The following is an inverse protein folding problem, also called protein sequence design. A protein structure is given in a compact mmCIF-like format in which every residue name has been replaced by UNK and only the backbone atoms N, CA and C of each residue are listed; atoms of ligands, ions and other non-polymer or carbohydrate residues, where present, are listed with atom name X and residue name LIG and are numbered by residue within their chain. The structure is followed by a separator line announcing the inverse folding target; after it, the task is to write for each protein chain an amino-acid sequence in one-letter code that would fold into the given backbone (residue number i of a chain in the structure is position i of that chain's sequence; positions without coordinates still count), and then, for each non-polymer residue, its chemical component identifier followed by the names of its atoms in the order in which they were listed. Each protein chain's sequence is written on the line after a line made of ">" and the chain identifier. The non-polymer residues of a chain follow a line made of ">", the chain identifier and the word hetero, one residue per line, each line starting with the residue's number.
data_IF_492985771381
#
_entry.id   IF_492985771381
#
_cell.length_a   1.000
_cell.length_b   1.000
_cell.length_c   1.000
_cell.angle_alpha   90.00
_cell.angle_beta   90.00
_cell.angle_gamma   90.00
#
_symmetry.space_group_name_H-M   'P 1'
#
loop_
_entity.id
_entity.type
_entity.pdbx_description
1 polymer ?
#
# COMPACT_ATOMS: atom_id res chain seq x y z
N UNK A 1 -17.24 7.87 4.52
CA UNK A 1 -15.50 7.59 4.18
C UNK A 1 -15.19 7.30 3.28
N UNK A 2 -14.27 6.91 2.94
CA UNK A 2 -13.79 6.56 1.03
C UNK A 2 -12.72 5.51 1.80
N UNK A 3 -13.13 4.36 1.03
CA UNK A 3 -11.69 3.15 1.21
C UNK A 3 -10.91 3.29 -0.31
N UNK A 4 -9.63 2.86 0.15
CA UNK A 4 -8.15 3.00 -0.87
C UNK A 4 -7.88 1.80 -0.64
N UNK A 5 -8.17 0.34 -2.00
CA UNK A 5 -7.66 -0.72 -1.77
C UNK A 5 -6.78 -1.12 -2.92
N UNK A 6 -5.46 -1.27 -2.72
CA UNK A 6 -4.53 -1.66 -3.97
C UNK A 6 -4.15 -3.05 -3.58
N UNK A 7 -3.96 -3.61 -4.63
CA UNK A 7 -3.31 -5.09 -4.81
C UNK A 7 -2.24 -5.38 -5.38
N UNK A 8 -0.60 -5.80 -4.77
CA UNK A 8 0.15 -5.63 -5.76
C UNK A 8 0.59 -7.06 -6.08
N UNK A 9 1.09 -6.90 -7.74
CA UNK A 9 2.30 -8.44 -7.47
C UNK A 9 4.12 -7.65 -7.72
N UNK A 10 4.65 -8.32 -6.83
CA UNK A 10 6.24 -8.40 -7.37
C UNK A 10 6.77 -8.50 -8.52
N UNK A 11 7.97 -8.34 -8.52
CA UNK A 11 8.50 -8.21 -9.58
C UNK A 11 9.34 -9.84 -9.56
N UNK A 12 9.04 -10.64 -10.65
CA UNK A 12 9.13 -12.05 -11.02
C UNK A 12 11.03 -12.54 -10.37
N UNK A 13 12.24 -11.37 -10.86
CA UNK A 13 13.19 -11.65 -10.66
C UNK A 13 13.87 -11.75 -9.27
N UNK A 14 12.84 -11.56 -8.08
CA UNK A 14 12.52 -11.45 -6.90
C UNK A 14 12.94 -12.61 -6.10
N UNK A 15 14.02 -12.96 -5.46
CA UNK A 15 14.04 -14.38 -5.32
C UNK A 15 13.24 -14.29 -3.52
N UNK A 16 12.67 -15.33 -2.81
CA UNK A 16 11.83 -15.60 -1.93
C UNK A 16 12.06 -14.84 -0.76
N UNK A 17 13.25 -14.86 -0.53
CA UNK A 17 13.99 -13.66 0.76
C UNK A 17 13.92 -12.26 0.13
N UNK A 18 14.29 -12.10 -0.86
CA UNK A 18 13.96 -10.34 -1.38
C UNK A 18 12.41 -10.14 -1.64
N UNK A 19 11.37 -11.23 -1.70
CA UNK A 19 10.05 -10.51 -1.40
C UNK A 19 9.30 -10.77 -0.24
N UNK A 20 10.27 -11.54 0.65
CA UNK A 20 9.75 -11.02 2.42
C UNK A 20 10.13 -9.94 2.79
N UNK A 21 11.65 -9.79 2.40
CA UNK A 21 11.99 -8.16 2.94
C UNK A 21 11.38 -7.20 2.28
N UNK A 22 10.82 -7.84 0.97
CA UNK A 22 10.36 -5.97 0.16
C UNK A 22 8.93 -5.84 0.99
N UNK A 23 8.23 -7.07 1.67
CA UNK A 23 6.59 -7.29 2.04
C UNK A 23 6.66 -6.35 3.00
N UNK A 24 7.86 -6.70 4.01
CA UNK A 24 8.16 -6.17 5.19
C UNK A 24 8.30 -4.70 5.27
N UNK A 25 8.98 -4.63 4.45
CA UNK A 25 9.73 -3.27 4.24
C UNK A 25 8.24 -1.90 3.88
N UNK A 26 7.45 -2.84 3.06
CA UNK A 26 5.81 -1.79 2.33
C UNK A 26 5.31 -1.96 3.54
N UNK A 27 5.08 -3.29 4.40
CA UNK A 27 4.30 -3.10 5.47
C UNK A 27 3.91 -1.72 6.22
N UNK A 28 5.69 -1.87 7.07
CA UNK A 28 6.34 -0.61 8.24
C UNK A 28 6.03 0.46 7.37
N UNK A 29 6.85 0.69 5.85
CA UNK A 29 6.35 2.10 5.31
C UNK A 29 5.13 2.48 5.57
N UNK A 30 4.49 1.85 4.55
CA UNK A 30 3.11 2.19 4.92
C UNK A 30 1.79 2.24 5.91
N UNK A 31 2.38 1.37 7.00
CA UNK A 31 1.52 1.49 8.40
C UNK A 31 2.10 2.74 9.28
N UNK A 32 3.39 2.61 9.14
CA UNK A 32 4.15 3.79 9.42
C UNK A 32 3.32 5.67 9.27
N UNK A 33 2.51 5.17 8.13
CA UNK A 33 1.94 6.80 7.96
C UNK A 33 0.86 6.97 8.90
N UNK A 34 0.08 6.34 9.57
CA UNK A 34 -0.96 6.59 10.25
C UNK A 34 -0.28 7.42 11.28
N UNK A 35 -1.22 8.50 12.10
CA UNK A 35 -1.37 9.75 12.35
C UNK A 35 -0.22 10.95 11.85
N UNK A 36 0.20 10.91 10.68
CA UNK A 36 1.17 11.25 9.78
C UNK A 36 0.75 12.55 8.63
N UNK A 37 -0.39 11.49 8.17
CA UNK A 37 -1.41 12.18 6.67
C UNK A 37 -2.67 12.85 7.01
N UNK A 38 -2.90 14.16 6.87
CA UNK A 38 -4.62 14.34 7.50
C UNK A 38 -5.36 13.64 6.85
N UNK A 39 -6.50 13.23 7.72
CA UNK A 39 -7.64 12.67 6.58
C UNK A 39 -7.46 10.97 6.81
N UNK A 40 -6.40 10.82 6.93
CA UNK A 40 -6.21 8.85 6.62
C UNK A 40 -6.48 8.62 7.95
N UNK A 41 -7.18 7.71 8.31
CA UNK A 41 -8.29 7.42 9.25
C UNK A 41 -7.58 5.55 10.01
N UNK A 42 -7.57 4.88 9.12
CA UNK A 42 -7.05 3.62 9.40
C UNK A 42 -6.17 3.27 7.80
N UNK A 43 -4.86 2.74 8.17
CA UNK A 43 -3.85 1.91 7.13
C UNK A 43 -3.75 1.09 7.46
N UNK A 44 -3.77 -0.58 6.80
CA UNK A 44 -3.21 -1.74 7.23
C UNK A 44 -2.74 -2.37 5.67
N UNK A 45 -2.01 -3.35 6.05
CA UNK A 45 -0.88 -3.56 4.78
C UNK A 45 -1.08 -5.16 5.63
N UNK A 46 -1.47 -6.13 4.06
CA UNK A 46 -2.19 -7.21 4.37
C UNK A 46 -0.57 -8.46 3.11
N UNK A 47 0.38 -8.96 4.06
CA UNK A 47 1.40 -9.69 3.01
C UNK A 47 1.61 -11.03 3.57
N UNK A 48 0.57 -11.66 3.74
CA UNK A 48 0.54 -13.36 4.41
C UNK A 48 -0.89 -13.87 3.36
N UNK A 49 -0.68 -13.36 2.07
CA UNK A 49 -2.04 -14.55 1.55
C UNK A 49 -2.00 -15.91 1.67
N UNK A 50 -3.26 -16.41 1.70
CA UNK A 50 -3.08 -17.95 1.20
C UNK A 50 -2.71 -18.03 0.09
N UNK A 51 -2.18 -19.62 -0.09
CA UNK A 51 -1.78 -20.21 -1.55
C UNK A 51 -2.92 -19.58 -2.73
N UNK A 52 -4.28 -19.57 -2.52
CA UNK A 52 -5.03 -19.33 -3.60
C UNK A 52 -4.79 -18.05 -4.25
N UNK A 53 -4.09 -17.10 -3.49
CA UNK A 53 -3.87 -15.64 -3.89
C UNK A 53 -3.10 -15.32 -5.29
N UNK A 54 -3.45 -14.59 -6.03
CA UNK A 54 -3.06 -13.96 -6.92
C UNK A 54 -2.30 -12.70 -6.82
N UNK A 55 -2.56 -11.83 -5.96
CA UNK A 55 -1.77 -10.52 -5.45
C UNK A 55 -0.70 -11.23 -4.32
N UNK A 56 0.40 -10.04 -4.20
CA UNK A 56 1.47 -10.55 -3.34
C UNK A 56 0.99 -9.82 -2.05
N UNK A 57 0.23 -8.92 -2.29
CA UNK A 57 0.11 -8.08 -0.77
C UNK A 57 -1.35 -7.25 -1.22
N UNK A 58 -1.83 -6.35 -0.38
CA UNK A 58 -2.69 -5.51 -0.14
C UNK A 58 -2.69 -4.46 0.73
N UNK A 59 -2.77 -3.32 0.34
CA UNK A 59 -3.32 -2.17 0.87
C UNK A 59 -4.66 -2.03 1.26
N UNK A 60 -5.39 -2.01 2.28
CA UNK A 60 -6.53 -1.44 2.68
C UNK A 60 -6.54 0.03 3.38
N UNK A 61 -6.97 0.99 3.28
CA UNK A 61 -7.02 2.08 4.01
C UNK A 61 -8.48 2.86 3.80
N UNK A 62 -8.61 3.80 5.02
CA UNK A 62 -9.88 4.45 4.80
C UNK A 62 -9.34 5.39 5.09
N UNK A 63 -10.28 6.75 4.48
CA UNK A 63 -10.01 7.97 4.62
C UNK A 63 -11.34 9.20 4.83
N UNK A 64 -11.08 9.94 5.09
CA UNK A 64 -12.82 11.13 5.81
C UNK A 64 -13.28 11.36 4.45
N UNK A 65 -12.14 11.71 3.19
CA UNK A 65 -12.84 11.99 2.05
C UNK A 65 -12.03 11.81 1.09
N UNK A 66 -12.94 12.10 -0.09
CA UNK A 66 -12.26 11.84 -1.37
C UNK A 66 -11.54 12.92 -1.82
N UNK A 67 -11.15 13.81 -0.87
CA UNK A 67 -10.26 14.81 -0.95
C UNK A 67 -9.04 14.87 -0.04
N UNK A 68 -9.64 14.12 0.95
CA UNK A 68 -7.86 13.66 1.67
C UNK A 68 -7.19 12.29 0.72
N UNK A 69 -8.20 11.81 0.44
CA UNK A 69 -7.05 10.46 -0.73
C UNK A 69 -6.39 11.30 -1.50
N UNK A 70 -6.81 12.33 -2.17
CA UNK A 70 -6.59 13.34 -2.80
C UNK A 70 -5.50 13.38 -2.83
N UNK A 71 -5.63 13.97 -1.80
CA UNK A 71 -4.60 14.65 -0.88
C UNK A 71 -2.82 14.04 -0.71
N UNK A 72 -3.66 12.85 -0.07
CA UNK A 72 -2.58 11.42 0.18
C UNK A 72 -2.01 10.80 -0.54
N UNK A 73 -2.08 11.12 -1.69
CA UNK A 73 -1.61 10.60 -2.71
C UNK A 73 -0.21 11.53 -3.15
N UNK A 74 -0.35 13.02 -3.24
CA UNK A 74 0.62 13.97 -3.58
C UNK A 74 1.35 14.15 -2.18
N UNK A 75 1.14 13.66 -1.05
CA UNK A 75 1.86 14.01 0.35
C UNK A 75 3.33 13.46 -0.07
N UNK A 76 4.14 14.45 0.25
CA UNK A 76 5.55 14.25 0.71
C UNK A 76 5.90 12.42 1.23
N UNK A 77 5.34 12.76 2.62
CA UNK A 77 5.57 11.48 3.47
C UNK A 77 5.50 9.98 2.75
N UNK A 78 4.16 10.16 2.03
CA UNK A 78 3.24 8.88 1.24
C UNK A 78 4.42 8.66 -0.10
N UNK A 79 4.60 10.20 -0.62
CA UNK A 79 5.62 10.01 -1.74
C UNK A 79 6.84 9.42 -1.84
N UNK A 80 7.47 9.74 -0.88
CA UNK A 80 8.75 8.96 -0.44
C UNK A 80 8.71 7.38 -0.11
N UNK A 81 7.78 7.04 0.66
CA UNK A 81 7.12 5.47 0.90
C UNK A 81 7.24 5.13 -0.25
N UNK A 82 6.31 5.68 -1.07
CA UNK A 82 6.07 4.38 -2.66
C UNK A 82 7.27 4.39 -3.50
N UNK A 83 8.30 5.93 -3.72
CA UNK A 83 9.27 5.78 -4.62
C UNK A 83 10.38 4.66 -3.77
N UNK A 84 10.66 4.74 -2.52
CA UNK A 84 11.58 4.12 -1.95
C UNK A 84 11.16 2.92 -1.57
N UNK A 85 10.03 2.13 -1.24
CA UNK A 85 10.15 0.91 -0.61
C UNK A 85 8.72 0.52 -1.75
N UNK A 86 8.34 0.67 -2.25
CA UNK A 86 6.86 0.01 -3.04
C UNK A 86 7.34 -0.04 -4.75
N UNK A 87 7.32 1.20 -5.21
CA UNK A 87 7.12 1.27 -6.92
C UNK A 87 8.56 0.41 -7.54
N UNK A 88 9.86 0.26 -6.91
CA UNK A 88 11.15 -0.51 -7.70
C UNK A 88 10.60 -1.77 -7.12
N UNK A 89 9.96 -2.54 -7.00
CA UNK A 89 9.91 -3.86 -6.54
C UNK A 89 8.39 -4.57 -6.68
N UNK A 90 7.35 -3.64 -7.46
CA UNK A 90 6.04 -4.15 -7.88
C UNK A 90 6.28 -4.11 -9.49
N UNK A 91 5.57 -5.23 -9.88
CA UNK A 91 5.28 -5.65 -11.58
C UNK A 91 3.78 -5.14 -11.86
N UNK A 92 2.82 -5.15 -10.93
CA UNK A 92 1.54 -5.08 -10.97
C UNK A 92 0.50 -4.22 -9.94
N UNK A 93 -0.08 -3.33 -10.37
CA UNK A 93 -1.23 -2.48 -9.15
C UNK A 93 -2.35 -2.27 -9.18
N UNK A 94 -3.01 -3.02 -8.74
CA UNK A 94 -4.34 -3.03 -8.82
C UNK A 94 -5.12 -1.47 -8.14
N UNK A 95 -6.06 -0.95 -8.52
CA UNK A 95 -6.46 -0.28 -7.15
C UNK A 95 -8.32 0.01 -7.26
N UNK A 96 -9.16 0.21 -5.98
CA UNK A 96 -10.23 0.26 -6.28
C UNK A 96 -10.66 1.22 -4.83
N UNK A 97 -10.86 2.42 -5.57
CA UNK A 97 -11.39 3.32 -4.11
C UNK A 97 -13.11 3.21 -4.06
N UNK A 98 -13.90 3.54 -3.21
CA UNK A 98 -15.40 3.63 -3.17
C UNK A 98 -15.83 3.83 -1.77
N UNK A 99 -16.78 4.83 -1.37
CA UNK A 99 -17.21 5.32 -0.65
C UNK A 99 -17.76 3.77 0.58
N UNK A 100 -18.28 4.50 1.88
CA UNK A 100 -18.77 3.51 2.18
C UNK A 100 -19.80 3.81 3.59
#
# INVERSE_FOLDING_TARGET
>A
MVKHVILWQLKDELSDAEKAAVKAGIKEGLEGLAGKVPGLVEVHVNINGLPSSTADLMLDTTFESAEALKAYSVHPTHVAVADGKVRPYTKARFCLDYEI
#
